data_IF_359740768427
#
_entry.id   IF_359740768427
#
_cell.length_a   1.000
_cell.length_b   1.000
_cell.length_c   1.000
_cell.angle_alpha   90.00
_cell.angle_beta   90.00
_cell.angle_gamma   90.00
#
_symmetry.space_group_name_H-M   'P 1'
#
loop_
_entity.id
_entity.type
_entity.pdbx_description
1 polymer ?
#
# COMPACT_ATOMS: atom_id res chain seq x y z
N UNK A 1 -9.95 -33.32 -8.63
CA UNK A 1 -11.23 -32.38 -9.83
C UNK A 1 -11.87 -30.98 -9.18
N UNK A 2 -11.54 -30.15 -8.80
CA UNK A 2 -12.15 -28.74 -8.47
C UNK A 2 -12.93 -28.06 -9.08
N UNK A 3 -14.57 -28.52 -8.89
CA UNK A 3 -15.42 -27.49 -9.45
C UNK A 3 -15.09 -26.06 -9.64
N UNK A 4 -14.41 -25.75 -10.89
CA UNK A 4 -14.42 -24.46 -10.70
C UNK A 4 -15.84 -23.62 -10.44
N UNK A 5 -16.30 -22.89 -9.50
CA UNK A 5 -17.43 -22.13 -8.94
C UNK A 5 -17.70 -21.45 -10.30
N UNK A 6 -18.49 -21.33 -11.44
CA UNK A 6 -19.15 -20.53 -12.63
C UNK A 6 -19.59 -19.58 -11.77
N UNK A 7 -18.89 -18.24 -12.18
CA UNK A 7 -19.76 -16.92 -11.58
C UNK A 7 -21.08 -17.20 -12.14
N UNK A 8 -22.00 -16.30 -11.79
CA UNK A 8 -23.45 -16.38 -12.48
C UNK A 8 -22.83 -15.73 -13.55
N UNK A 9 -24.16 -15.98 -14.41
CA UNK A 9 -24.28 -15.99 -15.80
C UNK A 9 -24.26 -14.53 -16.38
N UNK A 10 -25.06 -13.58 -15.50
CA UNK A 10 -25.24 -12.38 -15.71
C UNK A 10 -24.46 -11.00 -14.87
N UNK A 11 -23.41 -11.50 -14.56
CA UNK A 11 -22.49 -10.09 -13.81
C UNK A 11 -21.51 -10.03 -15.03
N UNK A 12 -21.51 -8.63 -15.83
CA UNK A 12 -21.08 -8.40 -16.99
C UNK A 12 -19.68 -7.05 -15.76
N UNK A 13 -18.62 -6.80 -16.57
CA UNK A 13 -17.66 -6.33 -15.85
C UNK A 13 -18.60 -4.84 -15.75
N UNK A 14 -19.71 -4.37 -16.15
CA UNK A 14 -20.06 -2.65 -15.62
C UNK A 14 -20.76 -2.81 -14.65
N UNK A 15 -21.59 -3.88 -14.35
CA UNK A 15 -22.25 -4.42 -13.47
C UNK A 15 -21.51 -4.08 -12.13
N UNK A 16 -20.20 -4.41 -12.13
CA UNK A 16 -19.15 -4.83 -11.12
C UNK A 16 -18.57 -3.99 -10.33
N UNK A 17 -18.45 -3.11 -11.66
CA UNK A 17 -17.31 -1.60 -11.77
C UNK A 17 -18.68 -0.98 -11.19
N UNK A 18 -19.90 -0.29 -11.52
CA UNK A 18 -20.88 0.09 -10.84
C UNK A 18 -21.24 -0.24 -9.56
N UNK A 19 -21.42 -1.37 -8.85
CA UNK A 19 -21.71 -2.02 -8.02
C UNK A 19 -20.44 -1.50 -6.70
N UNK A 20 -19.13 -1.52 -7.19
CA UNK A 20 -17.92 -1.02 -7.08
C UNK A 20 -17.68 -0.17 -6.59
N UNK A 21 -18.08 0.88 -7.35
CA UNK A 21 -18.00 2.23 -6.95
C UNK A 21 -19.67 2.89 -5.93
N UNK A 22 -20.30 2.36 -5.42
CA UNK A 22 -21.42 2.39 -5.23
C UNK A 22 -21.14 2.38 -3.91
N UNK A 23 -21.30 3.19 -2.41
CA UNK A 23 -21.30 2.73 -1.34
C UNK A 23 -21.51 1.54 -0.59
N UNK A 24 -22.51 1.09 -0.94
CA UNK A 24 -23.45 0.19 0.01
C UNK A 24 -22.65 -0.72 -0.91
N UNK A 25 -22.92 -0.96 -2.32
CA UNK A 25 -21.96 -2.51 -2.92
C UNK A 25 -21.13 -2.37 -2.86
N UNK A 26 -20.06 -1.69 -2.66
CA UNK A 26 -18.80 -1.87 -2.41
C UNK A 26 -18.73 -2.78 -0.80
N UNK A 27 -19.19 -2.36 0.18
CA UNK A 27 -19.11 -3.04 1.04
C UNK A 27 -19.66 -4.52 1.20
N UNK A 28 -20.92 -4.58 0.65
CA UNK A 28 -20.87 -6.04 0.41
C UNK A 28 -20.46 -6.99 -0.74
N UNK A 29 -19.37 -6.36 -1.91
CA UNK A 29 -18.89 -6.55 -2.57
C UNK A 29 -17.19 -7.11 -1.52
N UNK A 30 -16.60 -6.48 -0.38
CA UNK A 30 -15.77 -6.62 0.67
C UNK A 30 -16.42 -7.97 1.32
N UNK A 31 -17.73 -7.42 1.71
CA UNK A 31 -18.18 -9.01 2.70
C UNK A 31 -17.92 -10.38 1.77
N UNK A 32 -18.15 -10.37 0.50
CA UNK A 32 -18.04 -11.41 0.06
C UNK A 32 -16.77 -12.08 -0.71
N UNK A 33 -15.91 -11.16 -0.96
CA UNK A 33 -14.33 -11.26 -0.76
C UNK A 33 -14.06 -12.04 0.48
N UNK A 34 -14.62 -11.39 1.64
CA UNK A 34 -14.07 -12.10 3.16
C UNK A 34 -14.30 -13.34 3.07
N UNK A 35 -15.30 -13.57 2.75
CA UNK A 35 -16.28 -14.76 3.18
C UNK A 35 -16.01 -15.92 2.26
N UNK A 36 -16.17 -15.66 0.94
CA UNK A 36 -16.00 -16.65 0.03
C UNK A 36 -14.76 -17.05 -1.26
N UNK A 37 -14.08 -17.61 -0.08
CA UNK A 37 -12.21 -17.63 -0.91
C UNK A 37 -12.52 -18.33 -2.95
N UNK A 38 -13.41 -18.73 -2.87
CA UNK A 38 -13.91 -19.73 -4.10
C UNK A 38 -13.91 -18.78 -5.30
N UNK A 39 -14.61 -17.76 -4.79
CA UNK A 39 -15.39 -16.60 -5.81
C UNK A 39 -14.22 -15.69 -6.10
N UNK A 40 -13.04 -15.36 -5.65
CA UNK A 40 -12.02 -14.67 -5.74
C UNK A 40 -11.53 -14.77 -7.04
N UNK A 41 -11.57 -15.85 -7.46
CA UNK A 41 -10.48 -16.43 -9.06
C UNK A 41 -11.56 -15.95 -9.99
N UNK A 42 -12.85 -16.14 -9.99
CA UNK A 42 -13.74 -16.01 -11.07
C UNK A 42 -14.10 -14.37 -10.73
N UNK A 43 -14.59 -14.08 -10.07
CA UNK A 43 -14.31 -12.41 -9.61
C UNK A 43 -13.26 -11.38 -10.35
N UNK A 44 -12.06 -11.89 -10.32
CA UNK A 44 -10.76 -11.57 -10.29
C UNK A 44 -10.67 -11.43 -12.52
N UNK A 45 -11.26 -12.60 -12.51
CA UNK A 45 -10.77 -12.85 -14.12
C UNK A 45 -11.75 -12.24 -14.55
N UNK A 46 -13.24 -12.59 -14.46
CA UNK A 46 -13.91 -12.07 -15.29
C UNK A 46 -14.71 -10.40 -15.26
N UNK A 47 -14.74 -10.11 -13.74
CA UNK A 47 -15.13 -8.50 -13.33
C UNK A 47 -14.13 -7.71 -13.12
N UNK A 48 -12.71 -8.14 -12.48
CA UNK A 48 -12.00 -6.95 -12.31
C UNK A 48 -10.65 -7.11 -12.85
N UNK A 49 -10.30 -7.73 -14.13
CA UNK A 49 -9.04 -7.39 -14.24
C UNK A 49 -8.89 -6.55 -15.56
N UNK A 50 -7.86 -5.90 -15.53
CA UNK A 50 -7.97 -4.77 -16.41
C UNK A 50 -8.41 -3.41 -15.88
N UNK A 51 -9.38 -3.33 -14.56
CA UNK A 51 -9.61 -2.31 -14.14
C UNK A 51 -9.20 -2.00 -12.75
N UNK A 52 -8.28 -2.72 -12.28
CA UNK A 52 -8.10 -2.43 -11.26
C UNK A 52 -7.27 -1.02 -10.71
N UNK A 53 -6.59 -0.18 -11.51
CA UNK A 53 -5.92 0.85 -11.57
C UNK A 53 -7.08 2.12 -11.55
N UNK A 54 -8.67 1.98 -12.09
CA UNK A 54 -9.42 2.89 -12.39
C UNK A 54 -10.08 2.70 -10.44
N UNK A 55 -10.26 1.53 -10.21
CA UNK A 55 -11.24 1.32 -9.06
C UNK A 55 -10.05 1.48 -7.39
N UNK A 56 -8.88 1.36 -7.93
CA UNK A 56 -7.59 2.10 -7.08
C UNK A 56 -7.69 3.36 -6.88
N UNK A 57 -7.89 4.06 -7.99
CA UNK A 57 -7.88 5.86 -7.70
C UNK A 57 -9.48 5.88 -6.97
N UNK A 58 -10.37 5.26 -7.71
CA UNK A 58 -11.92 5.35 -6.70
C UNK A 58 -12.17 5.28 -5.47
N UNK A 59 -12.63 6.69 -4.75
CA UNK A 59 -13.20 6.82 -3.35
C UNK A 59 -13.35 5.70 -2.29
N UNK A 60 -14.33 5.19 -3.12
CA UNK A 60 -14.91 4.01 -2.45
C UNK A 60 -14.71 2.65 -2.71
N UNK A 61 -14.26 2.50 -4.04
CA UNK A 61 -13.39 0.98 -4.45
C UNK A 61 -12.25 0.53 -4.33
N UNK A 62 -11.40 1.76 -3.95
CA UNK A 62 -10.24 1.46 -3.25
C UNK A 62 -10.42 0.35 -2.23
N UNK A 63 -11.01 0.38 -1.80
CA UNK A 63 -11.50 -0.57 -0.31
C UNK A 63 -11.77 -2.23 -0.94
N UNK A 64 -12.36 -1.97 -1.94
CA UNK A 64 -12.46 -3.72 -2.61
C UNK A 64 -11.43 -4.12 -3.21
N UNK A 65 -10.37 -3.21 -3.64
CA UNK A 65 -9.29 -3.59 -4.70
C UNK A 65 -8.16 -3.74 -3.12
N UNK A 66 -8.33 -3.41 -2.07
CA UNK A 66 -7.30 -3.23 -0.76
C UNK A 66 -8.10 -5.03 -0.06
N UNK A 67 -8.95 -5.54 -0.35
CA UNK A 67 -10.01 -6.65 0.33
C UNK A 67 -9.40 -7.42 -0.56
N UNK A 68 -9.48 -7.28 -2.03
CA UNK A 68 -8.98 -8.36 -2.93
C UNK A 68 -7.42 -8.81 -2.84
N UNK A 69 -6.71 -7.75 -2.69
CA UNK A 69 -4.97 -8.09 -2.09
C UNK A 69 -4.93 -8.84 -1.10
N UNK A 70 -5.63 -8.27 -0.31
CA UNK A 70 -5.56 -8.93 1.36
C UNK A 70 -6.41 -10.64 1.09
N UNK A 71 -6.84 -11.04 0.17
CA UNK A 71 -7.50 -12.43 0.37
C UNK A 71 -7.38 -12.84 -0.93
N UNK A 72 -6.21 -12.51 -1.45
CA UNK A 72 -5.74 -13.29 -2.43
C UNK A 72 -4.93 -14.91 -1.82
N UNK A 73 -5.43 -15.84 -3.13
CA UNK A 73 -5.86 -17.07 -2.39
C UNK A 73 -4.39 -17.87 -1.96
N UNK A 74 -2.95 -17.41 -3.26
CA UNK A 74 -1.87 -17.76 -2.91
C UNK A 74 -1.14 -16.55 -4.00
N UNK A 75 0.39 -17.15 -4.23
CA UNK A 75 1.21 -15.99 -4.24
C UNK A 75 1.06 -16.11 -6.00
N UNK A 76 0.71 -16.94 -6.48
CA UNK A 76 0.14 -16.70 -8.51
C UNK A 76 -0.63 -15.68 -8.33
N UNK A 77 -1.41 -15.21 -7.73
CA UNK A 77 -2.42 -14.59 -7.69
C UNK A 77 -2.35 -13.35 -7.22
N UNK A 78 -1.36 -12.93 -6.48
CA UNK A 78 -0.99 -11.75 -6.23
C UNK A 78 -0.19 -11.60 -7.00
N UNK A 79 0.49 -12.12 -7.26
CA UNK A 79 1.69 -11.73 -8.40
C UNK A 79 0.74 -11.09 -9.87
N UNK A 80 -0.56 -11.65 -9.92
CA UNK A 80 -1.36 -10.90 -11.34
C UNK A 80 -1.97 -9.30 -10.64
N UNK A 81 -2.14 -9.35 -9.43
CA UNK A 81 -3.23 -8.16 -8.58
C UNK A 81 -1.55 -7.22 -9.01
N UNK A 82 -0.84 -7.56 -8.45
CA UNK A 82 0.67 -6.69 -8.32
C UNK A 82 1.16 -6.31 -9.80
N UNK A 83 0.93 -7.02 -10.71
CA UNK A 83 1.88 -7.09 -11.84
C UNK A 83 0.68 -5.57 -12.38
N UNK A 84 -0.68 -5.91 -12.44
CA UNK A 84 -1.63 -4.75 -13.25
C UNK A 84 -1.54 -3.32 -12.11
N UNK A 85 -1.16 -3.48 -11.17
CA UNK A 85 -1.26 -2.32 -10.16
C UNK A 85 0.33 -1.60 -9.92
N UNK A 86 1.33 -2.55 -10.95
CA UNK A 86 2.60 -2.04 -10.75
C UNK A 86 3.23 -0.53 -11.34
N UNK A 87 2.16 -0.04 -12.69
CA UNK A 87 2.85 1.01 -13.61
C UNK A 87 1.81 2.02 -12.31
N UNK A 88 0.95 1.76 -11.23
CA UNK A 88 0.06 2.91 -11.04
C UNK A 88 0.92 3.42 -9.36
N UNK A 89 1.38 2.51 -9.15
CA UNK A 89 2.15 2.90 -7.73
C UNK A 89 2.60 4.19 -7.14
N UNK A 90 3.29 5.30 -8.64
CA UNK A 90 4.06 6.14 -8.50
C UNK A 90 2.52 7.18 -8.21
N UNK A 91 1.22 7.06 -8.73
CA UNK A 91 0.24 8.23 -8.27
C UNK A 91 -0.72 7.46 -7.35
N UNK A 92 -0.65 6.05 -6.70
CA UNK A 92 -1.55 5.35 -5.36
C UNK A 92 -0.81 5.48 -4.42
N UNK A 93 1.21 6.25 -4.33
CA UNK A 93 1.47 6.43 -2.75
C UNK A 93 1.11 7.79 -2.39
N UNK A 94 0.67 8.45 -3.65
CA UNK A 94 -0.03 9.94 -2.93
C UNK A 94 -1.68 9.74 -3.38
N UNK A 95 -2.37 9.15 -4.08
CA UNK A 95 -3.84 9.63 -3.70
C UNK A 95 -4.52 8.45 -2.66
N UNK A 96 -3.52 7.15 -2.88
CA UNK A 96 -4.24 5.88 -2.47
C UNK A 96 -3.67 5.05 -1.64
N UNK A 97 -3.10 5.82 -0.50
CA UNK A 97 -1.26 5.15 -0.12
C UNK A 97 -1.76 3.41 0.72
N UNK A 98 -3.49 3.70 1.25
CA UNK A 98 -3.62 2.61 1.56
C UNK A 98 -3.73 0.85 1.01
N UNK A 99 -3.78 1.54 -0.41
CA UNK A 99 -3.41 0.16 -1.04
C UNK A 99 -1.96 -0.11 -1.68
N UNK A 100 -1.34 0.54 -1.55
CA UNK A 100 0.35 0.58 -1.04
C UNK A 100 0.58 -0.24 0.20
N UNK A 101 0.04 0.32 1.31
CA UNK A 101 0.36 -0.32 1.88
C UNK A 101 -0.49 -2.00 2.28
N UNK A 102 -1.25 -2.34 1.80
CA UNK A 102 -1.73 -3.33 1.47
C UNK A 102 -1.29 -4.29 0.70
N UNK A 103 -0.81 -4.06 -0.32
CA UNK A 103 0.29 -4.77 -1.22
C UNK A 103 1.66 -5.20 -0.62
N UNK A 104 2.47 -3.52 -0.14
CA UNK A 104 3.36 -4.28 0.84
C UNK A 104 3.24 -5.59 1.97
N UNK A 105 2.17 -5.66 2.86
CA UNK A 105 1.73 -6.92 3.68
C UNK A 105 1.41 -7.70 3.21
N UNK A 106 1.07 -7.85 1.87
CA UNK A 106 0.66 -9.06 1.10
C UNK A 106 1.82 -9.39 0.16
N UNK A 107 2.93 -9.24 0.44
CA UNK A 107 4.44 -9.25 -0.68
C UNK A 107 5.03 -10.33 0.46
N UNK A 108 4.91 -9.82 1.86
CA UNK A 108 5.27 -9.91 2.69
C UNK A 108 4.88 -11.61 3.42
N UNK A 109 3.55 -11.87 3.02
CA UNK A 109 2.79 -12.67 3.02
C UNK A 109 2.83 -14.11 2.50
N UNK A 110 2.82 -13.54 1.09
CA UNK A 110 2.92 -14.20 -0.09
C UNK A 110 4.26 -14.81 -0.28
N UNK A 111 4.99 -14.19 0.30
CA UNK A 111 6.63 -14.79 -0.06
C UNK A 111 7.41 -13.96 -1.49
N UNK A 112 6.45 -12.93 -1.72
CA UNK A 112 6.92 -12.56 -2.95
C UNK A 112 6.23 -11.40 -3.53
N UNK A 113 7.06 -10.47 -5.01
CA UNK A 113 6.56 -9.70 -5.36
C UNK A 113 7.08 -8.48 -4.44
N UNK A 114 8.04 -8.40 -3.60
CA UNK A 114 8.37 -7.12 -2.62
C UNK A 114 9.31 -6.55 -3.49
N UNK A 115 10.28 -7.28 -4.70
CA UNK A 115 11.30 -6.66 -4.87
C UNK A 115 11.04 -5.85 -6.03
N UNK A 116 9.92 -6.01 -6.84
CA UNK A 116 9.17 -5.22 -7.72
C UNK A 116 8.92 -4.10 -7.29
N UNK A 117 8.25 -4.18 -5.90
CA UNK A 117 7.26 -2.95 -5.44
C UNK A 117 8.19 -2.34 -4.96
N UNK A 118 9.45 -2.47 -3.86
CA UNK A 118 9.87 -1.78 -3.10
C UNK A 118 10.97 -0.53 -4.45
N UNK A 119 11.46 -1.90 -5.79
CA UNK A 119 12.48 -0.69 -6.65
C UNK A 119 11.24 0.66 -7.29
N UNK A 120 10.02 0.13 -7.58
CA UNK A 120 8.89 1.06 -7.66
C UNK A 120 8.82 2.14 -6.69
N UNK A 121 8.80 1.52 -5.13
CA UNK A 121 8.33 2.82 -3.84
C UNK A 121 9.68 3.68 -4.09
N UNK A 122 10.78 2.46 -4.02
CA UNK A 122 12.08 3.79 -3.74
C UNK A 122 12.42 5.11 -5.00
N UNK A 123 12.07 4.46 -6.48
CA UNK A 123 12.19 5.03 -7.94
C UNK A 123 10.98 6.44 -7.45
N UNK A 124 9.98 6.49 -6.54
CA UNK A 124 8.72 7.95 -6.47
C UNK A 124 9.28 8.23 -5.42
N UNK A 125 10.05 7.87 -4.24
CA UNK A 125 10.30 8.49 -3.23
C UNK A 125 11.75 8.76 -2.92
N UNK A 126 12.51 8.12 -3.50
CA UNK A 126 14.04 8.82 -3.45
C UNK A 126 14.72 8.88 -4.58
N UNK A 127 13.78 9.51 -5.94
CA UNK A 127 14.42 9.76 -7.84
C UNK A 127 15.93 9.96 -7.07
N UNK A 128 17.06 9.06 -7.63
CA UNK A 128 18.48 9.60 -7.78
C UNK A 128 19.41 8.87 -6.54
N UNK A 129 18.48 8.53 -5.17
CA UNK A 129 19.04 8.11 -4.61
C UNK A 129 20.14 6.47 -4.60
N UNK A 130 20.25 6.03 -5.90
CA UNK A 130 21.21 4.94 -6.41
C UNK A 130 23.25 5.87 -6.34
N UNK A 131 23.11 6.84 -5.96
CA UNK A 131 24.64 7.44 -5.14
C UNK A 131 24.31 7.39 -3.67
N UNK A 132 25.72 7.44 -3.43
CA UNK A 132 25.63 6.38 -2.14
C UNK A 132 25.70 7.53 -1.32
N UNK A 133 24.94 8.86 -1.40
CA UNK A 133 24.87 10.14 -0.62
C UNK A 133 23.08 10.29 -0.39
N UNK A 134 22.21 9.56 -0.28
CA UNK A 134 20.99 9.20 -0.44
C UNK A 134 20.75 8.82 0.84
N UNK A 135 21.51 9.20 2.03
CA UNK A 135 21.07 9.11 3.03
C UNK A 135 19.95 9.19 3.88
N UNK A 136 19.43 9.71 4.71
CA UNK A 136 17.64 9.28 4.96
C UNK A 136 16.68 9.90 4.34
N UNK A 137 16.99 9.76 3.04
CA UNK A 137 15.99 10.31 2.17
C UNK A 137 14.44 9.38 2.24
N UNK A 138 15.28 8.01 1.97
CA UNK A 138 13.90 6.83 1.60
C UNK A 138 13.17 6.71 2.51
N UNK A 139 13.83 6.72 3.90
CA UNK A 139 13.11 6.47 4.84
C UNK A 139 12.54 7.46 5.30
N UNK A 140 12.73 8.67 5.11
CA UNK A 140 11.94 10.34 5.10
C UNK A 140 10.19 9.92 3.97
N UNK A 141 10.65 9.80 3.09
CA UNK A 141 9.86 9.67 2.32
C UNK A 141 8.66 8.88 2.83
N UNK A 142 9.24 7.41 2.52
CA UNK A 142 8.22 6.73 3.07
C UNK A 142 7.36 7.17 4.56
N UNK A 143 8.07 7.48 5.49
CA UNK A 143 7.22 8.35 6.39
C UNK A 143 6.53 9.17 6.61
N UNK A 144 6.51 9.77 4.95
CA UNK A 144 5.97 11.25 5.05
C UNK A 144 4.66 10.73 4.11
N UNK A 145 4.43 9.46 3.77
CA UNK A 145 3.27 8.72 3.44
C UNK A 145 1.99 9.18 3.94
N UNK A 146 0.90 9.46 3.24
CA UNK A 146 -0.18 10.13 3.65
C UNK A 146 -0.37 11.67 4.58
N UNK A 147 1.05 11.73 5.06
CA UNK A 147 0.86 12.76 6.10
C UNK A 147 0.04 14.28 5.67
N UNK A 148 0.28 14.44 4.27
CA UNK A 148 -1.01 15.71 4.02
C UNK A 148 -2.57 15.50 4.51
N UNK A 149 -2.74 14.34 4.85
CA UNK A 149 -4.04 14.22 4.62
C UNK A 149 -4.71 14.36 6.59
N UNK A 150 -3.44 14.53 7.16
CA UNK A 150 -3.29 14.60 8.57
C UNK A 150 -3.76 16.47 8.74
N UNK A 151 -3.13 17.13 8.35
CA UNK A 151 -2.90 18.80 8.55
C UNK A 151 -4.00 19.15 8.42
N UNK A 152 -5.25 18.50 8.05
CA UNK A 152 -6.80 19.07 8.03
C UNK A 152 -7.04 18.86 9.31
N UNK A 153 -6.98 18.09 10.11
CA UNK A 153 -7.49 17.51 11.27
C UNK A 153 -6.43 18.33 12.84
N UNK A 154 -5.45 18.78 12.54
CA UNK A 154 -4.43 19.11 14.00
C UNK A 154 -4.58 20.43 13.93
N UNK A 155 -5.28 21.19 14.30
CA UNK A 155 -5.28 22.74 14.66
C UNK A 155 -4.33 23.30 15.05
N UNK A 156 -3.12 24.08 14.28
CA UNK A 156 -2.37 25.06 14.08
C UNK A 156 -1.60 25.24 15.84
N UNK A 157 -0.70 24.33 15.90
CA UNK A 157 0.55 24.12 16.62
C UNK A 157 1.99 23.47 15.92
N UNK A 158 2.65 24.61 14.89
CA UNK A 158 3.58 23.93 14.24
C UNK A 158 4.72 24.84 14.82
N UNK A 159 5.43 24.11 15.83
CA UNK A 159 6.61 24.63 16.21
C UNK A 159 7.63 24.60 15.08
N UNK A 160 7.87 26.06 14.61
CA UNK A 160 8.59 26.21 13.48
C UNK A 160 10.06 25.77 13.22
N UNK A 161 10.78 24.41 13.59
CA UNK A 161 11.55 23.63 13.64
C UNK A 161 11.83 23.32 11.84
N UNK A 162 12.98 23.73 11.45
CA UNK A 162 12.89 23.68 10.00
C UNK A 162 13.43 21.91 9.84
N UNK A 163 13.97 21.29 10.90
CA UNK A 163 13.86 20.44 10.99
C UNK A 163 12.95 19.01 11.25
N UNK A 164 11.62 19.01 11.39
CA UNK A 164 10.62 18.40 11.21
C UNK A 164 10.26 17.12 10.04
N UNK A 165 10.94 15.94 11.03
CA UNK A 165 10.03 14.96 9.58
C UNK A 165 8.50 15.31 9.62
N UNK A 166 8.01 15.07 8.41
CA UNK A 166 6.30 14.66 8.27
C UNK A 166 6.34 13.19 8.17
N UNK A 167 5.51 12.99 9.11
CA UNK A 167 5.16 11.60 9.98
C UNK A 167 3.41 11.57 9.47
N UNK A 168 3.38 10.46 8.43
CA UNK A 168 1.76 10.13 8.17
C UNK A 168 1.34 8.46 8.85
N UNK A 169 0.37 8.24 9.25
CA UNK A 169 0.23 6.77 9.92
C UNK A 169 0.10 5.59 8.89
N UNK A 170 -0.21 5.99 7.55
CA UNK A 170 -0.08 5.29 6.48
C UNK A 170 1.88 4.70 6.09
N UNK A 171 2.31 5.85 6.45
CA UNK A 171 3.69 5.91 6.03
C UNK A 171 3.94 5.10 7.07
N UNK A 172 4.35 5.61 8.18
CA UNK A 172 4.94 4.53 8.95
C UNK A 172 4.40 3.23 9.36
N UNK A 173 3.09 2.61 9.09
CA UNK A 173 2.79 1.48 9.15
C UNK A 173 3.47 0.83 7.72
N UNK A 174 3.60 1.33 6.54
CA UNK A 174 4.32 1.46 5.24
C UNK A 174 5.78 1.05 5.69
N UNK A 175 6.36 1.86 6.34
CA UNK A 175 7.46 1.45 6.67
C UNK A 175 7.84 0.09 7.45
N UNK A 176 7.24 -0.29 8.43
CA UNK A 176 7.57 -1.63 9.05
C UNK A 176 7.07 -2.68 8.14
N UNK A 177 6.19 -2.81 7.45
CA UNK A 177 5.62 -3.62 6.30
C UNK A 177 6.86 -3.81 5.42
N UNK A 178 7.76 -2.69 5.04
CA UNK A 178 9.09 -2.52 4.10
C UNK A 178 10.10 -3.28 4.53
N UNK A 179 10.08 -3.15 5.71
CA UNK A 179 11.37 -3.60 6.85
C UNK A 179 11.22 -4.96 6.74
N UNK A 180 10.12 -5.48 7.01
CA UNK A 180 9.83 -7.22 7.23
C UNK A 180 9.92 -7.67 5.81
N UNK A 181 10.31 -7.28 4.91
CA UNK A 181 10.83 -7.84 3.42
C UNK A 181 12.00 -8.45 3.40
N UNK A 182 11.99 -9.64 2.75
CA UNK A 182 13.32 -10.36 2.82
C UNK A 182 14.34 -9.97 2.25
N UNK A 183 15.63 -9.80 2.60
CA UNK A 183 17.00 -9.67 1.47
C UNK A 183 17.10 -8.44 1.52
N UNK A 184 18.10 -7.51 0.98
CA UNK A 184 18.14 -6.76 0.89
C UNK A 184 17.82 -5.02 0.39
N UNK A 185 16.25 -5.49 0.61
CA UNK A 185 15.75 -4.45 0.27
C UNK A 185 15.38 -3.94 1.36
N UNK A 186 14.92 -4.32 2.84
CA UNK A 186 14.85 -4.03 4.05
C UNK A 186 16.82 -3.25 4.44
N UNK A 187 17.37 -4.07 3.71
CA UNK A 187 18.78 -3.37 4.31
C UNK A 187 18.94 -1.64 4.11
N UNK A 188 18.32 -1.83 2.59
CA UNK A 188 18.80 -0.38 2.12
C UNK A 188 17.68 0.47 2.77
N UNK A 189 16.52 0.33 2.99
CA UNK A 189 15.52 1.26 3.75
C UNK A 189 16.27 1.23 5.71
N UNK A 190 16.75 -0.13 6.27
CA UNK A 190 17.37 0.34 7.23
C UNK A 190 18.19 1.42 7.30
N UNK A 191 19.51 1.28 6.27
CA UNK A 191 20.35 1.75 6.57
C UNK A 191 20.01 3.69 6.21
N UNK A 192 18.85 3.90 5.50
CA UNK A 192 18.72 4.89 5.27
C UNK A 192 17.64 5.58 6.36
N UNK A 193 17.51 4.57 6.99
CA UNK A 193 16.94 4.60 8.74
C UNK A 193 18.02 5.19 9.75
N UNK A 194 19.06 4.14 9.57
CA UNK A 194 20.28 4.65 10.06
C UNK A 194 20.80 6.11 10.26
N UNK A 195 20.71 6.69 9.24
CA UNK A 195 20.87 8.06 8.50
C UNK A 195 19.91 8.66 9.21
N UNK A 196 19.04 8.75 9.89
CA UNK A 196 18.58 9.81 10.29
C UNK A 196 18.97 10.53 11.66
N UNK A 197 18.88 11.93 11.58
CA UNK A 197 19.47 12.75 12.75
C UNK A 197 18.97 12.63 14.24
N UNK A 198 19.80 12.61 15.35
CA UNK A 198 19.84 12.75 16.46
C UNK A 198 18.23 13.40 17.09
N UNK A 199 18.09 14.44 16.37
CA UNK A 199 16.84 15.50 16.54
C UNK A 199 15.78 15.10 15.78
N UNK A 200 15.66 14.27 14.72
CA UNK A 200 14.99 13.15 13.85
C UNK A 200 14.26 12.34 14.62
N UNK A 201 15.29 11.22 15.58
CA UNK A 201 14.81 10.11 16.08
C UNK A 201 14.14 10.80 17.07
N UNK A 202 14.33 11.54 17.97
CA UNK A 202 13.82 12.19 19.06
C UNK A 202 12.58 12.45 18.85
N UNK A 203 12.16 13.37 17.68
CA UNK A 203 11.33 13.70 17.02
C UNK A 203 10.19 12.47 16.31
N UNK A 204 10.55 11.52 16.12
CA UNK A 204 9.77 10.17 15.87
C UNK A 204 9.68 9.50 16.89
N UNK A 205 10.62 9.20 18.21
CA UNK A 205 10.41 8.79 19.49
C UNK A 205 8.91 9.79 20.07
N UNK A 206 8.48 11.09 19.89
CA UNK A 206 7.71 11.57 20.61
C UNK A 206 6.71 11.45 20.24
N UNK A 207 6.42 11.20 18.64
CA UNK A 207 5.20 11.08 17.78
C UNK A 207 4.92 9.95 18.21
N UNK A 208 3.39 9.68 18.53
CA UNK A 208 2.50 8.60 18.84
C UNK A 208 2.56 7.20 17.54
N UNK A 209 2.55 8.17 16.37
CA UNK A 209 2.71 7.47 15.27
C UNK A 209 3.78 7.15 14.81
N UNK A 210 5.14 7.77 15.01
CA UNK A 210 6.01 7.91 15.10
C UNK A 210 6.96 6.98 15.72
N UNK A 211 6.78 6.74 16.84
CA UNK A 211 7.20 5.92 17.88
C UNK A 211 7.57 4.20 17.17
N UNK A 212 5.96 3.98 16.77
CA UNK A 212 5.56 2.79 16.14
C UNK A 212 6.91 2.50 14.76
N UNK A 213 6.97 3.41 14.09
CA UNK A 213 8.15 3.29 13.16
C UNK A 213 9.88 2.80 13.94
N UNK A 214 10.03 3.16 14.79
CA UNK A 214 10.82 3.21 15.47
C UNK A 214 11.37 1.44 16.22
N UNK A 215 9.58 1.39 16.71
CA UNK A 215 9.63 -0.42 17.64
C UNK A 215 9.99 -1.36 16.48
N UNK A 216 9.65 -1.35 14.99
CA UNK A 216 9.86 -2.54 13.94
C UNK A 216 10.99 -2.89 13.47
#
# INVERSE_FOLDING_TARGET
>A
SGKEGVAPPHWTLAHVTMMAKDKTGSRLFEAILKSCRPWWRPLYAHALRGTLDELSHHLTANHIVQTLISHSPNSPSYGLLLKELLPSVSSLITTRPGVILVLAKESVKQGGGGKELMRTIRACLAPGADKEEGGATLAKGVLAVGAQSQQQYTNGQYDGSESSIAIGAIGSRLLQALIQQPGSLAASLLQSASNLSADEILHLSRNPVGSRAIEA
#
